data_IF_380309442361
#
_entry.id   IF_380309442361
#
_cell.length_a   1.000
_cell.length_b   1.000
_cell.length_c   1.000
_cell.angle_alpha   90.00
_cell.angle_beta   90.00
_cell.angle_gamma   90.00
#
_symmetry.space_group_name_H-M   'P 1'
#
loop_
_entity.id
_entity.type
_entity.pdbx_description
1 polymer ?
#
# COMPACT_ATOMS: atom_id res chain seq x y z
N UNK A 1 1.32 -9.92 -13.26
CA UNK A 1 0.31 -11.03 -12.97
C UNK A 1 0.37 -11.56 -11.78
N UNK A 2 -0.54 -10.86 -10.29
CA UNK A 2 -0.64 -11.48 -8.92
C UNK A 2 -0.70 -12.81 -9.02
N UNK A 3 0.14 -14.05 -8.57
CA UNK A 3 -0.67 -15.38 -7.99
C UNK A 3 -1.67 -15.30 -7.11
N UNK A 4 -3.47 -15.70 -7.76
CA UNK A 4 -4.09 -15.69 -7.51
C UNK A 4 -3.93 -17.00 -5.68
N UNK A 5 -3.08 -17.37 -5.76
CA UNK A 5 -2.66 -17.96 -4.41
C UNK A 5 -2.34 -17.33 -3.32
N UNK A 6 -2.09 -15.99 -3.59
CA UNK A 6 -1.65 -15.02 -2.04
C UNK A 6 -2.60 -14.27 -1.60
N UNK A 7 -3.93 -14.53 -2.28
CA UNK A 7 -5.58 -14.27 -1.77
C UNK A 7 -5.83 -15.06 -1.04
N UNK A 8 -5.89 -16.60 -1.10
CA UNK A 8 -6.28 -17.69 -0.92
C UNK A 8 -5.87 -17.90 0.32
N UNK A 9 -5.09 -17.54 1.36
CA UNK A 9 -3.71 -17.24 2.35
C UNK A 9 -4.57 -16.47 2.94
N UNK A 10 -5.15 -15.37 2.78
CA UNK A 10 -5.72 -13.93 3.88
C UNK A 10 -7.32 -14.55 4.37
N UNK A 11 -7.91 -15.32 3.18
CA UNK A 11 -9.22 -16.03 3.46
C UNK A 11 -9.73 -17.01 4.22
N UNK A 12 -8.03 -18.27 3.96
CA UNK A 12 -8.02 -19.06 4.93
C UNK A 12 -8.01 -18.65 6.55
N UNK A 13 -7.39 -17.37 7.18
CA UNK A 13 -6.94 -17.13 8.25
C UNK A 13 -7.94 -16.72 8.88
N UNK A 14 -9.50 -16.47 8.33
CA UNK A 14 -10.67 -16.23 8.89
C UNK A 14 -11.77 -17.04 9.44
N UNK A 15 -11.22 -18.33 8.96
CA UNK A 15 -11.72 -19.62 8.81
C UNK A 15 -11.91 -20.81 9.50
N UNK A 16 -10.48 -20.79 10.31
CA UNK A 16 -10.29 -22.32 11.34
C UNK A 16 -10.61 -21.36 12.69
N UNK A 17 -11.56 -22.23 12.89
CA UNK A 17 -11.38 -22.50 14.63
C UNK A 17 -10.55 -23.32 15.57
N UNK A 18 -9.47 -23.28 15.91
CA UNK A 18 -9.07 -24.06 16.91
C UNK A 18 -7.58 -24.62 16.56
N UNK A 19 -6.76 -24.01 15.88
CA UNK A 19 -5.55 -24.26 15.50
C UNK A 19 -4.63 -22.76 15.48
N UNK A 20 -3.67 -22.87 16.60
CA UNK A 20 -2.85 -21.97 16.98
C UNK A 20 -2.02 -21.91 16.43
N UNK A 21 -2.06 -21.21 14.60
CA UNK A 21 -1.45 -21.44 13.75
C UNK A 21 -0.19 -19.55 13.15
N UNK A 22 0.79 -19.73 13.49
CA UNK A 22 1.41 -18.29 13.00
C UNK A 22 1.55 -18.61 11.76
N UNK A 23 1.15 -17.60 10.82
CA UNK A 23 0.96 -17.40 9.74
C UNK A 23 2.07 -16.18 9.33
N UNK A 24 2.80 -16.20 8.50
CA UNK A 24 4.06 -15.68 7.79
C UNK A 24 3.68 -15.39 6.34
N UNK A 25 3.04 -14.25 5.91
CA UNK A 25 3.21 -13.75 4.39
C UNK A 25 4.16 -12.54 4.20
N UNK A 26 4.78 -13.41 3.29
CA UNK A 26 5.81 -12.77 2.82
C UNK A 26 5.32 -12.44 1.23
N UNK A 27 5.20 -11.07 1.18
CA UNK A 27 4.77 -10.53 0.20
C UNK A 27 5.86 -10.69 -1.07
N UNK A 28 5.76 -10.45 -2.36
CA UNK A 28 6.49 -10.95 -3.88
C UNK A 28 7.63 -9.54 -3.39
N UNK A 29 7.06 -8.38 -2.81
CA UNK A 29 7.41 -7.17 -2.64
C UNK A 29 8.29 -6.68 -0.99
N UNK A 30 8.16 -7.65 -0.10
CA UNK A 30 9.02 -7.59 0.67
C UNK A 30 8.14 -6.66 2.36
N UNK A 31 7.18 -6.66 2.35
CA UNK A 31 6.34 -6.63 3.19
C UNK A 31 6.34 -8.26 3.40
N UNK A 32 6.09 -8.17 5.13
CA UNK A 32 6.16 -9.42 6.05
C UNK A 32 5.38 -8.89 7.00
N UNK A 33 4.05 -9.84 7.09
CA UNK A 33 2.98 -10.10 7.93
C UNK A 33 3.62 -11.08 8.83
N UNK A 34 3.62 -10.98 10.01
CA UNK A 34 3.54 -12.39 11.05
C UNK A 34 2.10 -12.18 11.93
N UNK A 35 1.56 -12.93 12.10
CA UNK A 35 0.57 -13.75 13.25
C UNK A 35 0.77 -14.10 14.46
N UNK A 36 0.82 -13.38 15.86
CA UNK A 36 0.83 -14.50 17.06
C UNK A 36 -0.17 -15.45 17.52
N UNK A 37 0.49 -16.44 18.09
CA UNK A 37 -0.31 -18.01 17.95
C UNK A 37 -0.79 -17.61 18.95
N UNK A 38 -1.81 -16.71 19.89
CA UNK A 38 -2.25 -16.66 21.23
C UNK A 38 -3.85 -16.20 21.01
N UNK A 39 -4.48 -16.36 19.76
CA UNK A 39 -5.93 -16.13 19.37
C UNK A 39 -6.09 -14.91 18.95
N UNK A 40 -5.59 -13.80 19.54
CA UNK A 40 -5.36 -12.61 19.49
C UNK A 40 -4.29 -12.31 17.81
N UNK A 41 -5.18 -11.69 16.82
CA UNK A 41 -4.37 -11.06 15.69
C UNK A 41 -3.16 -9.98 16.30
N UNK A 42 -2.27 -10.29 16.66
CA UNK A 42 -1.19 -9.35 16.93
C UNK A 42 -0.33 -9.23 14.94
N UNK A 43 -0.25 -8.45 14.68
CA UNK A 43 0.39 -8.23 13.25
C UNK A 43 1.59 -7.35 13.00
N UNK A 44 3.20 -8.45 13.32
CA UNK A 44 3.99 -7.86 13.02
C UNK A 44 4.46 -7.46 11.26
N UNK A 45 4.66 -6.16 11.25
CA UNK A 45 5.27 -5.31 9.92
C UNK A 45 6.13 -5.12 9.98
N UNK A 46 7.48 -5.79 8.81
CA UNK A 46 8.60 -5.68 8.74
C UNK A 46 9.20 -5.40 7.17
N UNK A 47 10.18 -4.68 7.00
CA UNK A 47 10.76 -4.62 5.64
C UNK A 47 11.61 -5.84 5.32
N UNK A 48 11.37 -6.37 4.24
CA UNK A 48 12.65 -7.87 3.53
C UNK A 48 13.80 -6.99 3.76
N UNK A 49 14.87 -7.50 4.04
CA UNK A 49 16.14 -6.56 3.86
C UNK A 49 16.20 -7.34 2.01
N UNK A 50 16.47 -6.08 1.57
CA UNK A 50 16.63 -6.29 0.13
C UNK A 50 17.80 -7.56 0.13
N UNK A 51 17.63 -8.10 -0.90
CA UNK A 51 18.66 -9.38 -1.33
C UNK A 51 20.01 -8.42 -1.56
N UNK A 52 21.18 -8.74 -1.27
CA UNK A 52 22.55 -8.04 -1.48
C UNK A 52 22.88 -8.18 -2.96
N UNK A 53 21.86 -7.47 -3.89
CA UNK A 53 22.65 -7.74 -5.45
C UNK A 53 23.71 -6.53 -5.31
N UNK A 54 24.77 -6.91 -5.11
CA UNK A 54 26.14 -5.97 -5.10
C UNK A 54 26.25 -4.88 -6.06
N UNK A 55 25.53 -4.17 -6.57
CA UNK A 55 25.45 -3.12 -7.26
C UNK A 55 26.43 -1.64 -5.72
N UNK A 56 27.19 -1.44 -5.80
CA UNK A 56 27.90 -0.36 -5.46
C UNK A 56 27.41 0.86 -6.59
N UNK A 57 26.44 1.70 -6.36
CA UNK A 57 25.76 2.56 -6.85
C UNK A 57 26.25 4.35 -6.49
N UNK A 58 26.73 4.39 -7.00
CA UNK A 58 27.24 5.94 -7.13
C UNK A 58 25.94 6.85 -6.45
N UNK A 59 25.88 7.73 -5.70
CA UNK A 59 25.15 8.74 -5.17
C UNK A 59 24.08 9.12 -6.30
N UNK A 60 22.98 8.97 -6.41
CA UNK A 60 22.25 10.16 -7.08
C UNK A 60 22.22 10.90 -6.36
N UNK A 61 21.90 12.00 -7.35
CA UNK A 61 21.60 13.66 -6.36
C UNK A 61 19.96 13.28 -5.44
N UNK A 62 20.55 14.01 -4.15
CA UNK A 62 19.43 14.06 -3.22
C UNK A 62 18.44 14.49 -3.73
N UNK A 63 16.83 13.79 -4.02
CA UNK A 63 15.69 14.47 -3.83
C UNK A 63 15.53 14.70 -2.89
N UNK A 64 14.94 16.39 -2.77
CA UNK A 64 14.18 17.42 -2.23
C UNK A 64 14.10 16.97 -0.35
N UNK A 65 15.34 16.96 0.22
CA UNK A 65 14.76 16.00 1.52
C UNK A 65 13.55 16.49 2.45
N UNK A 66 12.63 15.49 3.00
CA UNK A 66 11.58 16.06 3.53
C UNK A 66 12.09 17.75 5.22
N UNK A 67 11.00 18.00 5.27
CA UNK A 67 11.33 19.53 5.50
C UNK A 67 12.69 18.74 6.76
N UNK A 68 13.59 19.48 7.68
CA UNK A 68 13.91 19.14 8.94
C UNK A 68 13.58 19.16 9.94
N UNK A 69 13.11 17.73 10.48
CA UNK A 69 12.54 17.31 11.64
C UNK A 69 11.54 16.66 11.51
N UNK A 70 10.58 16.37 10.31
CA UNK A 70 9.21 15.72 9.89
C UNK A 70 9.79 14.85 8.22
N UNK A 71 9.20 13.57 8.45
CA UNK A 71 8.74 13.18 7.66
C UNK A 71 7.70 13.52 6.80
N UNK A 72 7.82 12.65 5.59
CA UNK A 72 6.77 13.12 4.40
C UNK A 72 5.32 11.95 4.87
N UNK A 73 4.61 13.25 4.34
CA UNK A 73 2.90 12.03 4.61
C UNK A 73 2.27 11.85 3.54
N UNK A 74 1.82 10.94 3.10
CA UNK A 74 1.29 11.00 1.91
C UNK A 74 -0.54 10.33 1.84
N UNK A 75 -1.14 10.54 0.64
CA UNK A 75 -2.39 10.51 0.56
C UNK A 75 -1.93 9.14 -0.69
N UNK A 76 -2.80 7.69 -0.43
CA UNK A 76 -3.20 6.54 -1.68
C UNK A 76 -4.40 6.75 -1.27
N UNK A 77 -4.83 7.24 -3.25
CA UNK A 77 -6.45 7.19 -3.44
C UNK A 77 -6.64 7.07 -4.87
N UNK A 78 -7.37 6.36 -5.56
CA UNK A 78 -7.07 6.20 -6.96
C UNK A 78 -7.93 7.33 -7.93
N UNK A 79 -6.95 7.57 -8.45
CA UNK A 79 -7.46 8.54 -9.53
C UNK A 79 -6.48 8.37 -10.68
N UNK A 80 -7.64 8.27 -12.15
CA UNK A 80 -7.48 7.47 -12.99
C UNK A 80 -6.08 7.85 -13.35
N UNK A 81 -5.55 7.13 -14.53
CA UNK A 81 -4.05 8.03 -15.26
C UNK A 81 -3.12 8.56 -14.14
N UNK A 82 -2.91 8.45 -12.98
CA UNK A 82 -1.77 8.94 -11.98
C UNK A 82 -1.43 8.02 -11.66
N UNK A 83 -0.40 8.40 -10.42
CA UNK A 83 0.22 7.36 -9.74
C UNK A 83 -0.53 6.58 -8.08
N UNK A 84 -1.56 7.58 -8.41
CA UNK A 84 -2.50 7.14 -6.95
C UNK A 84 -1.83 8.05 -5.35
N UNK A 85 -0.79 8.26 -5.76
CA UNK A 85 -0.07 9.04 -4.58
C UNK A 85 0.28 10.42 -4.67
N UNK A 86 -0.12 10.88 -3.06
CA UNK A 86 -0.26 12.28 -3.46
C UNK A 86 0.31 12.92 -2.06
N UNK A 87 1.03 14.01 -1.98
CA UNK A 87 1.56 14.19 -0.72
C UNK A 87 0.27 15.12 0.05
N UNK A 88 0.48 15.26 1.22
CA UNK A 88 -0.79 15.95 1.87
C UNK A 88 -0.05 17.25 2.09
N UNK A 89 -0.56 17.69 1.32
CA UNK A 89 -0.69 19.72 1.41
C UNK A 89 0.09 20.75 2.54
N UNK A 90 -1.26 20.00 3.56
CA UNK A 90 -1.23 20.82 4.88
C UNK A 90 -0.31 20.15 5.71
N UNK A 91 0.61 18.77 5.60
CA UNK A 91 1.96 18.44 6.28
C UNK A 91 3.28 19.74 5.68
N UNK A 92 3.50 20.36 7.18
CA UNK A 92 4.62 21.10 6.89
C UNK A 92 6.08 20.19 6.34
N UNK A 93 5.99 18.94 6.64
CA UNK A 93 7.08 18.40 6.06
C UNK A 93 7.12 17.65 4.89
N UNK A 94 5.87 17.95 4.15
CA UNK A 94 5.85 17.85 2.27
C UNK A 94 6.48 19.12 1.67
N UNK A 95 6.24 19.37 0.09
CA UNK A 95 5.94 20.29 -0.63
C UNK A 95 4.79 20.95 0.04
N UNK A 96 5.10 22.27 -0.28
CA UNK A 96 3.91 22.85 0.03
C UNK A 96 3.24 23.54 -0.86
N UNK A 97 3.41 23.36 -2.13
CA UNK A 97 2.74 23.60 -3.77
C UNK A 97 2.44 23.00 -4.40
N UNK A 98 2.59 21.40 -4.33
CA UNK A 98 3.08 20.38 -4.97
C UNK A 98 1.99 18.90 -4.32
N UNK A 99 1.12 19.27 -4.42
CA UNK A 99 0.03 17.80 -4.50
C UNK A 99 0.11 16.74 -4.77
N UNK A 100 1.06 16.43 -6.23
CA UNK A 100 1.59 15.31 -7.14
C UNK A 100 2.66 14.72 -6.40
N UNK A 101 2.93 13.20 -6.62
CA UNK A 101 4.40 12.73 -6.01
C UNK A 101 4.58 12.56 -7.36
N UNK A 102 6.19 13.35 -7.63
CA UNK A 102 6.94 12.19 -9.11
C UNK A 102 7.03 10.97 -8.92
N UNK A 103 6.70 10.68 -9.77
CA UNK A 103 6.86 8.64 -9.95
C UNK A 103 8.35 8.44 -10.26
N UNK A 104 9.55 9.47 -10.33
CA UNK A 104 10.65 9.15 -10.13
C UNK A 104 11.23 9.11 -8.81
N UNK A 105 10.62 10.32 -8.46
CA UNK A 105 11.26 10.85 -6.62
C UNK A 105 10.39 9.33 -5.99
N UNK A 106 9.76 8.72 -5.98
CA UNK A 106 8.94 7.43 -5.59
C UNK A 106 10.50 6.60 -5.64
N UNK A 107 10.52 6.27 -6.81
CA UNK A 107 11.44 5.33 -7.45
C UNK A 107 12.26 5.63 -7.11
N UNK A 108 13.12 6.59 -6.98
CA UNK A 108 14.60 7.00 -6.13
C UNK A 108 14.55 6.62 -4.69
N UNK A 109 13.40 7.21 -3.96
CA UNK A 109 13.36 7.48 -2.49
C UNK A 109 13.13 5.62 -1.87
N UNK A 110 12.21 5.20 -2.33
CA UNK A 110 11.41 3.81 -1.92
C UNK A 110 11.85 2.61 -3.25
N UNK A 111 13.03 2.51 -4.54
CA UNK A 111 13.35 1.25 -4.87
C UNK A 111 12.47 0.81 -5.71
N UNK A 112 12.56 0.01 -6.77
CA UNK A 112 12.27 -0.61 -7.95
C UNK A 112 10.69 -1.46 -7.87
N UNK A 113 11.20 -2.02 -6.56
CA UNK A 113 10.23 -3.27 -5.81
C UNK A 113 8.99 -2.07 -5.57
N UNK A 114 9.28 -1.68 -4.72
CA UNK A 114 7.95 -0.47 -4.51
C UNK A 114 6.82 -0.12 -5.67
N UNK A 115 7.48 0.77 -6.65
CA UNK A 115 6.84 1.17 -7.97
C UNK A 115 6.40 0.31 -8.56
N UNK A 116 6.79 -1.18 -8.78
CA UNK A 116 6.82 -1.93 -9.74
C UNK A 116 5.44 -2.16 -9.15
N UNK A 117 5.49 -2.85 -7.61
CA UNK A 117 3.97 -3.04 -6.90
C UNK A 117 2.93 -2.02 -6.81
N UNK A 118 3.45 -1.06 -7.15
CA UNK A 118 2.39 0.10 -6.86
C UNK A 118 1.73 0.02 -8.40
N UNK A 119 2.89 -0.27 -9.44
CA UNK A 119 2.22 0.08 -10.80
C UNK A 119 1.61 -1.40 -11.08
N UNK A 120 2.01 -2.25 -10.99
CA UNK A 120 0.55 -3.06 -10.97
C UNK A 120 -0.88 -3.39 -10.31
N UNK A 121 -0.52 -2.79 -9.00
CA UNK A 121 -2.11 -2.67 -8.37
C UNK A 121 -2.85 -1.27 -9.40
N UNK A 122 -2.24 -0.19 -9.62
CA UNK A 122 -2.76 0.92 -10.45
C UNK A 122 -3.50 0.13 -12.24
N UNK A 123 -2.43 -0.76 -12.45
CA UNK A 123 -3.03 -1.24 -13.75
C UNK A 123 -4.13 -2.20 -13.57
N UNK A 124 -4.57 -2.77 -12.29
CA UNK A 124 -5.94 -3.41 -12.41
C UNK A 124 -6.81 -2.70 -12.17
N UNK A 125 -6.51 -1.54 -11.36
CA UNK A 125 -7.62 -0.23 -11.51
C UNK A 125 -7.94 0.40 -12.76
N UNK A 126 -7.10 0.68 -13.33
CA UNK A 126 -6.92 1.34 -14.86
C UNK A 126 -8.23 0.12 -15.51
N UNK A 127 -7.46 -0.88 -15.90
CA UNK A 127 -8.11 -1.86 -16.77
C UNK A 127 -9.74 -2.32 -16.30
N UNK A 128 -9.81 -2.10 -14.81
CA UNK A 128 -11.33 -2.42 -14.27
C UNK A 128 -12.38 -1.05 -14.40
N UNK A 129 -11.75 0.20 -14.27
CA UNK A 129 -12.07 1.37 -14.86
C UNK A 129 -12.39 1.89 -16.46
N UNK A 130 -11.59 0.80 -17.35
CA UNK A 130 -11.60 1.15 -18.33
C UNK A 130 -12.48 0.04 -19.37
N UNK A 131 -12.76 -0.91 -18.62
CA UNK A 131 -13.61 -2.43 -18.82
C UNK A 131 -15.41 -1.80 -18.70
N UNK A 132 -15.24 -0.82 -17.82
CA UNK A 132 -16.59 -0.04 -17.26
C UNK A 132 -16.76 0.99 -18.31
N UNK A 133 -16.14 1.13 -19.13
CA UNK A 133 -16.56 2.61 -19.89
C UNK A 133 -16.42 4.06 -19.04
N UNK A 134 -15.76 3.90 -17.44
CA UNK A 134 -15.97 4.79 -16.66
C UNK A 134 -15.45 6.07 -17.68
N UNK A 135 -14.54 6.26 -18.27
CA UNK A 135 -13.65 7.08 -18.75
C UNK A 135 -14.72 8.00 -19.64
N UNK A 136 -15.53 7.46 -20.32
CA UNK A 136 -17.05 8.74 -21.05
C UNK A 136 -18.08 8.62 -20.10
N UNK A 137 -17.67 9.07 -19.11
CA UNK A 137 -18.95 9.55 -18.14
C UNK A 137 -19.74 9.15 -18.02
N UNK A 138 -20.56 7.72 -18.57
CA UNK A 138 -21.63 7.44 -18.82
C UNK A 138 -21.54 6.19 -17.44
N UNK A 139 -20.80 5.70 -16.92
CA UNK A 139 -20.66 5.00 -15.63
C UNK A 139 -20.66 5.06 -14.46
N UNK A 140 -21.93 5.02 -13.36
CA UNK A 140 -21.87 5.50 -12.00
C UNK A 140 -21.79 3.87 -11.21
N UNK A 141 -21.26 3.21 -11.80
CA UNK A 141 -21.45 1.76 -11.04
C UNK A 141 -20.31 1.31 -10.75
N UNK A 142 -19.83 0.33 -9.71
CA UNK A 142 -18.82 -0.21 -9.02
C UNK A 142 -17.42 -0.33 -9.95
N UNK A 143 -16.35 -0.05 -9.96
CA UNK A 143 -15.38 -0.29 -10.70
C UNK A 143 -14.81 -1.76 -10.69
N UNK A 144 -15.36 -2.34 -9.92
CA UNK A 144 -15.01 -3.51 -9.96
C UNK A 144 -16.45 -4.58 -10.17
N UNK A 145 -16.13 -5.32 -10.78
CA UNK A 145 -17.23 -6.53 -11.23
C UNK A 145 -17.84 -7.25 -9.71
N UNK A 146 -17.51 -7.76 -9.26
CA UNK A 146 -17.59 -8.20 -7.94
C UNK A 146 -17.01 -7.47 -6.72
N UNK A 147 -17.85 -7.87 -5.32
CA UNK A 147 -17.49 -7.73 -4.04
C UNK A 147 -15.90 -8.12 -3.36
N UNK A 148 -15.60 -9.10 -4.01
CA UNK A 148 -14.31 -10.37 -3.48
C UNK A 148 -13.28 -9.37 -4.38
N UNK A 149 -13.33 -8.87 -5.71
CA UNK A 149 -12.42 -8.16 -6.69
C UNK A 149 -12.07 -6.55 -5.97
N UNK A 150 -13.28 -6.26 -5.43
CA UNK A 150 -13.44 -4.79 -4.63
C UNK A 150 -11.87 -5.18 -2.96
N UNK A 151 -12.31 -6.08 -2.63
CA UNK A 151 -12.03 -6.44 -1.34
C UNK A 151 -10.46 -7.09 -1.27
N UNK A 152 -9.97 -7.30 -2.81
CA UNK A 152 -8.97 -7.57 -3.38
C UNK A 152 -7.83 -7.06 -3.49
N UNK A 153 -8.58 -6.17 -4.21
CA UNK A 153 -7.77 -4.81 -4.88
C UNK A 153 -7.65 -3.87 -3.95
N UNK A 154 -8.57 -3.34 -2.87
CA UNK A 154 -8.33 -2.64 -1.16
C UNK A 154 -7.51 -3.21 -0.86
N UNK A 155 -7.26 -4.52 -0.22
CA UNK A 155 -6.54 -5.10 0.94
C UNK A 155 -5.19 -5.09 0.31
N UNK A 156 -4.47 -5.20 -1.44
CA UNK A 156 -3.51 -4.67 -1.97
C UNK A 156 -3.38 -3.54 -1.90
N UNK A 157 -3.78 -2.64 -1.94
CA UNK A 157 -3.59 -1.01 -1.81
C UNK A 157 -3.01 -0.83 0.06
N UNK A 158 -4.25 -1.47 0.43
CA UNK A 158 -3.64 -1.09 2.40
C UNK A 158 -1.74 -1.89 2.96
N UNK A 159 -2.26 -3.06 2.62
CA UNK A 159 -0.74 -3.55 2.40
C UNK A 159 0.05 -2.73 1.91
N UNK A 160 0.22 -2.28 0.18
CA UNK A 160 1.33 -1.16 0.01
C UNK A 160 1.13 0.11 0.62
N UNK A 161 0.61 0.60 1.28
CA UNK A 161 -0.01 1.98 2.09
C UNK A 161 1.34 1.63 3.07
N UNK A 162 0.70 0.06 3.75
CA UNK A 162 1.99 -0.27 5.65
C UNK A 162 2.97 -0.29 4.69
N UNK A 163 3.49 -1.10 3.29
CA UNK A 163 4.77 -0.70 3.27
C UNK A 163 5.61 0.21 2.81
N UNK A 164 5.16 1.71 2.52
CA UNK A 164 5.48 2.83 2.14
C UNK A 164 5.08 3.41 3.89
N UNK A 165 4.14 3.46 4.26
CA UNK A 165 4.44 3.84 5.54
C UNK A 165 5.73 2.89 6.68
N UNK A 166 6.51 2.00 6.38
CA UNK A 166 7.62 1.40 6.94
C UNK A 166 8.70 1.86 6.55
N UNK A 167 8.78 2.80 5.15
CA UNK A 167 10.23 2.98 4.59
C UNK A 167 10.77 4.15 5.58
N UNK A 168 12.04 4.46 5.51
CA UNK A 168 12.86 5.63 6.06
C UNK A 168 12.56 6.73 5.45
N UNK A 169 12.04 8.18 6.48
CA UNK A 169 11.59 9.14 6.57
C UNK A 169 9.73 9.55 5.58
N UNK A 170 9.22 8.51 6.34
CA UNK A 170 7.82 8.20 5.64
C UNK A 170 7.00 8.57 6.93
N UNK A 171 6.18 9.48 7.74
CA UNK A 171 5.23 9.35 8.82
C UNK A 171 4.12 9.03 8.72
N UNK A 172 3.58 8.99 7.64
CA UNK A 172 1.96 8.56 7.70
C UNK A 172 1.42 8.40 6.63
N UNK A 173 0.41 7.87 6.12
CA UNK A 173 0.11 7.19 4.71
C UNK A 173 -1.30 6.80 4.96
N UNK A 174 -2.09 7.63 4.52
CA UNK A 174 -3.48 7.65 4.48
C UNK A 174 -4.30 7.04 3.38
N UNK A 175 -4.48 5.99 3.13
CA UNK A 175 -5.46 4.99 2.25
C UNK A 175 -6.85 4.98 2.26
N UNK A 176 -7.47 5.40 1.33
CA UNK A 176 -8.45 5.84 0.74
C UNK A 176 -8.79 4.20 -0.50
N UNK A 177 -10.27 4.11 -0.67
CA UNK A 177 -11.01 3.43 -1.74
C UNK A 177 -11.33 4.02 -2.87
N UNK A 178 -12.10 3.50 -3.54
CA UNK A 178 -12.58 3.76 -4.76
C UNK A 178 -14.05 4.85 -4.34
N UNK A 179 -14.36 4.69 -3.19
CA UNK A 179 -15.69 5.54 -2.41
C UNK A 179 -14.81 7.06 -1.90
N UNK A 180 -13.71 7.41 -2.48
CA UNK A 180 -12.70 7.95 -1.80
C UNK A 180 -13.25 8.05 -0.18
N UNK A 181 -13.33 7.09 0.75
CA UNK A 181 -13.55 7.10 2.23
C UNK A 181 -12.24 6.53 2.24
N UNK A 182 -12.07 7.29 3.98
CA UNK A 182 -10.56 7.04 4.05
C UNK A 182 -10.68 5.99 5.05
N UNK A 183 -10.06 4.51 5.00
CA UNK A 183 -9.97 3.51 5.35
C UNK A 183 -8.99 3.30 6.27
N UNK A 184 -7.83 3.30 6.16
CA UNK A 184 -6.69 3.78 7.08
C UNK A 184 -5.92 4.47 7.15
N UNK A 185 -5.80 5.21 8.10
CA UNK A 185 -4.59 5.57 8.47
C UNK A 185 -3.15 5.05 9.33
N UNK A 186 -2.14 4.86 8.72
CA UNK A 186 -1.15 3.94 8.79
C UNK A 186 -0.06 5.06 8.82
N UNK A 187 0.27 5.02 10.53
CA UNK A 187 1.77 5.85 11.31
C UNK A 187 2.38 4.89 11.26
N UNK A 188 3.92 4.29 11.14
CA UNK A 188 4.63 3.49 11.81
C UNK A 188 4.67 3.12 13.05
N UNK A 189 4.24 4.05 14.00
CA UNK A 189 3.96 3.54 15.15
C UNK A 189 2.43 3.20 15.59
N UNK A 190 1.81 2.19 15.34
CA UNK A 190 0.56 1.79 15.03
C UNK A 190 -0.22 0.61 14.03
N UNK A 191 1.03 0.29 13.13
CA UNK A 191 0.41 0.15 11.91
C UNK A 191 0.33 -1.30 12.29
N UNK A 192 0.74 -2.02 12.93
CA UNK A 192 0.63 -3.49 13.21
C UNK A 192 -1.28 -3.07 13.91
N UNK A 193 -1.13 -2.11 14.60
CA UNK A 193 -2.77 -2.68 15.04
C UNK A 193 -3.69 -2.06 14.28
N UNK A 194 -3.12 -1.04 13.11
CA UNK A 194 -4.86 -0.65 12.33
C UNK A 194 -4.23 -1.91 11.13
N UNK A 195 -3.53 -2.55 10.76
CA UNK A 195 -3.66 -3.37 9.82
C UNK A 195 -4.11 -5.14 10.48
N UNK A 196 -4.08 -5.29 11.52
CA UNK A 196 -4.83 -6.44 12.08
C UNK A 196 -6.20 -5.93 12.27
N UNK A 197 -6.62 -4.67 12.79
CA UNK A 197 -8.26 -4.09 12.86
C UNK A 197 -8.49 -4.31 11.27
N UNK A 198 -7.99 -3.77 10.43
CA UNK A 198 -8.66 -3.84 9.00
C UNK A 198 -8.65 -5.02 8.82
N UNK A 199 -7.59 -6.13 9.06
CA UNK A 199 -8.26 -7.86 8.17
C UNK A 199 -9.08 -8.02 8.87
N UNK A 200 -9.60 -7.85 10.25
CA UNK A 200 -9.67 -8.56 10.89
C UNK A 200 -11.82 -8.05 10.55
N UNK A 201 -11.61 -6.89 9.62
CA UNK A 201 -13.01 -6.50 9.33
C UNK A 201 -13.22 -6.77 7.71
N UNK A 202 -12.22 -7.29 7.32
CA UNK A 202 -12.58 -7.75 5.86
C UNK A 202 -14.07 -8.95 5.57
#
# INVERSE_FOLDING_TARGET
MADPKTINILSALTRTEDVVSRVMIETTYGLILETTADGGFDVRCRLSKPADNGQSASSPPEPAPAQPGHGYRYYIWPDYKTSFVWYKTDWAGNPGDETHVDQDDLKKRYGEAWERARDAWVDKYTRAFEAHECHVQSYQGPIFSTPDEQTAWTTEGVLLAAWLALQPGVDSVDFHDDGGACVCLLEKNGLAVTLASFLKNL
#
